data_IF_920413733781
#
_entry.id   IF_920413733781
#
_cell.length_a   1.000
_cell.length_b   1.000
_cell.length_c   1.000
_cell.angle_alpha   90.00
_cell.angle_beta   90.00
_cell.angle_gamma   90.00
#
_symmetry.space_group_name_H-M   'P 1'
#
loop_
_entity.id
_entity.type
_entity.pdbx_description
1 polymer ?
#
# COMPACT_ATOMS: atom_id res chain seq x y z
N UNK A 1 -7.31 22.81 7.63
CA UNK A 1 -7.72 21.92 6.41
C UNK A 1 -6.62 22.05 5.49
N UNK A 2 -6.48 21.17 4.40
CA UNK A 2 -6.13 21.79 3.24
C UNK A 2 -6.59 20.60 2.30
N UNK A 3 -6.76 20.17 1.27
CA UNK A 3 -7.08 19.88 0.22
C UNK A 3 -6.30 19.94 -1.32
N UNK A 4 -5.08 19.60 -1.13
CA UNK A 4 -3.98 20.32 -2.16
C UNK A 4 -3.22 18.96 -3.20
N UNK A 5 -3.05 19.18 -4.10
CA UNK A 5 -2.59 18.22 -5.29
C UNK A 5 -1.09 18.78 -5.49
N UNK A 6 0.03 17.81 -5.80
CA UNK A 6 1.06 17.88 -6.32
C UNK A 6 2.13 17.06 -7.41
N UNK A 7 2.80 17.32 -7.45
CA UNK A 7 3.90 16.68 -8.39
C UNK A 7 5.23 16.44 -7.42
N UNK A 8 5.60 15.70 -7.82
CA UNK A 8 6.75 15.20 -7.62
C UNK A 8 8.02 14.51 -9.06
N UNK A 9 8.46 15.53 -9.37
CA UNK A 9 9.88 14.31 -10.13
C UNK A 9 10.55 13.56 -9.72
N UNK A 10 10.63 12.09 -10.32
CA UNK A 10 11.25 11.12 -9.35
C UNK A 10 12.43 11.16 -10.25
N UNK A 11 12.55 11.16 -11.45
CA UNK A 11 13.55 11.13 -12.68
C UNK A 11 13.46 12.06 -13.98
N UNK A 12 14.26 12.53 -14.98
CA UNK A 12 13.88 13.34 -15.97
C UNK A 12 12.63 12.82 -16.52
N UNK A 13 11.67 13.17 -16.43
CA UNK A 13 10.42 13.27 -17.28
C UNK A 13 9.37 12.48 -16.37
N UNK A 14 9.88 12.15 -15.53
CA UNK A 14 9.16 10.88 -14.41
C UNK A 14 8.50 11.74 -13.35
N UNK A 15 7.18 11.76 -13.05
CA UNK A 15 6.41 12.67 -12.19
C UNK A 15 5.17 11.73 -11.15
N UNK A 16 5.49 11.87 -10.20
CA UNK A 16 4.41 11.02 -9.27
C UNK A 16 3.39 12.28 -8.77
N UNK A 17 2.16 12.21 -8.91
CA UNK A 17 1.02 12.79 -8.42
C UNK A 17 0.78 12.53 -7.68
N UNK A 18 0.24 12.92 -6.50
CA UNK A 18 -0.20 13.35 -4.67
C UNK A 18 -1.43 13.99 -4.88
N UNK A 19 -2.23 13.84 -3.47
CA UNK A 19 -3.29 14.57 -2.90
C UNK A 19 -3.14 14.13 -1.63
N UNK A 20 -2.80 15.65 -0.72
CA UNK A 20 -2.61 16.11 0.53
C UNK A 20 -4.24 16.49 0.97
N UNK A 21 -5.17 15.68 2.15
CA UNK A 21 -5.80 16.02 2.77
C UNK A 21 -5.98 16.21 3.83
N UNK A 22 -6.37 16.96 5.15
CA UNK A 22 -6.76 17.03 6.00
C UNK A 22 -5.77 18.10 7.01
N UNK A 23 -5.92 17.90 8.28
CA UNK A 23 -5.51 19.16 8.85
C UNK A 23 -4.16 19.69 8.78
N UNK A 24 -3.22 21.12 8.91
CA UNK A 24 -1.50 20.97 8.83
C UNK A 24 -1.01 20.12 9.48
N UNK A 25 -1.26 19.98 10.45
CA UNK A 25 -0.57 19.40 11.88
C UNK A 25 -0.81 18.18 12.21
N UNK A 26 -2.47 17.10 11.48
CA UNK A 26 -2.18 16.06 11.16
C UNK A 26 -1.32 15.25 11.32
N UNK A 27 -1.80 14.06 12.08
CA UNK A 27 0.11 13.07 11.85
C UNK A 27 -0.33 12.50 10.43
N UNK A 28 0.99 12.29 9.72
CA UNK A 28 1.43 12.13 8.61
C UNK A 28 0.97 10.55 8.43
N UNK A 29 0.57 10.20 7.62
CA UNK A 29 -0.35 9.33 6.61
C UNK A 29 -0.73 8.91 5.31
N UNK A 30 0.38 8.12 4.86
CA UNK A 30 0.15 7.94 3.25
C UNK A 30 -0.52 6.37 3.14
N UNK A 31 -1.99 7.08 2.20
CA UNK A 31 -2.63 5.99 2.12
C UNK A 31 -2.84 5.27 0.78
N UNK A 32 -2.38 4.20 0.91
CA UNK A 32 -2.41 3.20 0.09
C UNK A 32 -3.80 2.11 -0.88
N UNK A 33 -4.84 2.93 -0.96
CA UNK A 33 -5.92 1.79 -1.78
C UNK A 33 -5.23 0.97 -2.97
N UNK A 34 -6.42 0.00 -3.35
CA UNK A 34 -6.13 -1.35 -4.49
C UNK A 34 -5.38 0.08 -5.38
N UNK A 35 -4.88 -0.43 -6.19
CA UNK A 35 -4.07 0.05 -7.47
C UNK A 35 -3.59 1.71 -7.03
N UNK A 36 -3.85 2.55 -5.70
CA UNK A 36 -3.32 3.38 -5.38
C UNK A 36 -3.45 4.30 -6.53
N UNK A 37 -4.39 5.16 -6.30
CA UNK A 37 -4.69 6.11 -7.69
C UNK A 37 -5.51 7.24 -6.40
N UNK A 38 -4.91 8.70 -6.58
CA UNK A 38 -5.92 9.77 -5.76
C UNK A 38 -6.37 10.22 -6.55
N UNK A 39 -6.56 10.12 -7.94
CA UNK A 39 -7.97 10.61 -8.53
C UNK A 39 -9.25 9.50 -7.76
N UNK A 40 -9.83 10.30 -7.86
CA UNK A 40 -11.19 9.74 -7.20
C UNK A 40 -12.49 8.98 -8.06
N UNK A 41 -12.21 9.77 -9.10
CA UNK A 41 -13.22 9.62 -10.47
C UNK A 41 -12.61 8.61 -11.51
N UNK A 42 -11.56 8.36 -10.92
CA UNK A 42 -10.88 7.16 -12.43
C UNK A 42 -11.36 5.79 -12.15
N UNK A 43 -12.00 5.06 -11.32
CA UNK A 43 -13.39 4.16 -11.16
C UNK A 43 -14.40 4.35 -11.35
N UNK A 44 -14.64 5.48 -11.13
CA UNK A 44 -15.92 6.45 -11.08
C UNK A 44 -16.75 6.62 -9.81
N UNK A 45 -17.94 6.96 -9.31
CA UNK A 45 -18.40 7.35 -8.47
C UNK A 45 -18.23 6.51 -7.34
N UNK A 46 -18.44 5.29 -7.29
CA UNK A 46 -18.39 4.04 -6.49
C UNK A 46 -17.11 4.30 -5.59
N UNK A 47 -15.50 4.28 -6.71
CA UNK A 47 -14.26 4.36 -6.46
C UNK A 47 -14.30 6.16 -5.33
N UNK A 48 -15.03 6.95 -5.70
CA UNK A 48 -14.84 8.12 -5.24
C UNK A 48 -15.47 8.13 -3.82
N UNK A 49 -16.60 7.85 -3.93
CA UNK A 49 -17.51 7.53 -2.27
C UNK A 49 -16.11 6.30 -1.64
N UNK A 50 -15.62 5.83 -1.77
CA UNK A 50 -14.85 4.63 -1.29
C UNK A 50 -13.70 5.42 -0.80
N UNK A 51 -13.08 6.17 -1.17
CA UNK A 51 -11.94 7.16 -0.74
C UNK A 51 -11.94 8.18 -0.02
N UNK A 52 -13.65 9.24 -0.32
CA UNK A 52 -14.28 9.92 0.76
C UNK A 52 -14.49 8.97 2.07
N UNK A 53 -15.21 8.02 1.92
CA UNK A 53 -15.43 7.58 3.08
C UNK A 53 -14.15 7.27 4.22
N UNK A 54 -13.20 6.67 3.42
CA UNK A 54 -11.55 6.66 4.37
C UNK A 54 -10.97 8.42 4.95
N UNK A 55 -11.27 9.32 4.05
CA UNK A 55 -10.85 10.45 4.03
C UNK A 55 -11.86 11.36 5.33
N UNK A 56 -13.49 10.93 5.10
CA UNK A 56 -14.51 11.48 6.04
C UNK A 56 -14.00 10.80 7.56
N UNK A 57 -13.22 9.75 7.85
CA UNK A 57 -13.26 9.28 8.92
C UNK A 57 -11.61 9.23 9.01
N UNK A 58 -10.65 9.98 8.78
CA UNK A 58 -8.86 9.53 8.96
C UNK A 58 -8.65 11.27 9.25
N UNK A 59 -9.63 12.55 8.57
CA UNK A 59 -9.17 13.63 8.42
C UNK A 59 -9.66 14.68 8.91
N UNK A 60 -10.15 13.91 10.75
CA UNK A 60 -10.07 14.52 12.05
C UNK A 60 -8.56 14.53 12.84
N UNK A 61 -7.66 13.69 12.35
CA UNK A 61 -6.65 13.59 12.68
C UNK A 61 -5.43 13.58 12.35
N UNK A 62 -5.60 12.95 11.31
CA UNK A 62 -4.47 12.45 10.43
C UNK A 62 -4.92 13.50 8.69
N UNK A 63 -3.51 13.70 8.49
CA UNK A 63 -3.00 14.45 7.40
C UNK A 63 -2.76 13.57 6.04
N UNK A 64 -3.74 13.02 5.16
CA UNK A 64 -3.48 11.89 4.43
C UNK A 64 -3.05 12.09 3.16
N UNK A 65 -2.07 11.37 2.64
CA UNK A 65 -1.75 11.52 1.59
C UNK A 65 -1.95 10.39 0.69
N UNK A 66 -2.76 10.92 -0.60
CA UNK A 66 -3.00 9.70 -1.71
C UNK A 66 -2.08 9.95 -2.76
N UNK A 67 -1.50 8.93 -3.06
CA UNK A 67 -0.40 8.53 -4.46
C UNK A 67 -1.01 8.45 -5.31
N UNK A 68 -0.63 8.83 -6.67
CA UNK A 68 -1.08 8.07 -7.83
C UNK A 68 0.73 7.02 -7.88
N UNK A 69 0.42 5.79 -7.78
CA UNK A 69 1.55 4.78 -8.39
C UNK A 69 2.08 4.89 -9.19
N UNK A 70 3.39 4.73 -9.62
CA UNK A 70 4.19 5.13 -11.58
C UNK A 70 3.29 4.72 -11.98
N UNK A 71 3.07 5.09 -13.30
CA UNK A 71 2.05 4.92 -14.46
C UNK A 71 0.69 4.58 -14.44
N UNK A 72 0.60 5.36 -13.11
CA UNK A 72 -0.95 5.18 -12.47
C UNK A 72 -1.39 6.76 -12.79
N UNK A 73 -2.70 6.88 -12.61
CA UNK A 73 -3.66 8.07 -12.86
C UNK A 73 -2.98 9.21 -13.27
N UNK A 74 -2.38 10.07 -12.47
CA UNK A 74 -1.76 11.27 -13.01
C UNK A 74 -0.22 11.07 -12.72
N UNK A 75 0.15 10.41 -12.73
CA UNK A 75 1.80 9.77 -12.78
C UNK A 75 2.39 9.58 -13.98
N UNK A 76 3.18 9.99 -14.62
CA UNK A 76 4.43 9.69 -15.27
C UNK A 76 5.65 8.57 -14.88
N UNK A 77 5.70 7.47 -15.39
CA UNK A 77 7.32 7.06 -14.54
C UNK A 77 8.15 6.49 -15.38
N UNK A 78 9.27 5.80 -15.33
CA UNK A 78 10.32 5.40 -15.88
C UNK A 78 9.61 4.24 -16.64
N UNK A 79 10.17 3.64 -17.85
CA UNK A 79 9.81 2.44 -18.60
C UNK A 79 9.19 1.46 -17.41
N UNK A 80 8.57 0.51 -17.70
CA UNK A 80 8.26 -0.67 -16.26
C UNK A 80 8.93 -1.11 -16.28
N UNK A 81 9.90 -1.89 -17.06
CA UNK A 81 11.44 -2.21 -16.74
C UNK A 81 12.43 -1.79 -15.30
N UNK A 82 12.05 -0.58 -15.04
CA UNK A 82 12.73 0.08 -13.94
C UNK A 82 12.17 -0.13 -12.78
N UNK A 83 10.44 -0.34 -12.66
CA UNK A 83 9.82 -0.25 -11.46
C UNK A 83 10.15 -1.37 -10.34
N UNK A 84 11.37 -1.51 -10.00
CA UNK A 84 11.81 -2.27 -9.06
C UNK A 84 10.91 -2.24 -7.53
N UNK A 85 10.62 -3.04 -6.92
CA UNK A 85 11.02 -2.25 -4.71
C UNK A 85 11.62 -1.37 -4.97
N UNK A 86 13.29 -1.38 -4.54
CA UNK A 86 14.00 -0.58 -4.64
C UNK A 86 13.39 0.96 -5.16
N UNK A 87 12.98 0.64 -6.28
CA UNK A 87 12.56 1.81 -7.27
C UNK A 87 11.56 2.66 -6.77
N UNK A 88 10.10 1.65 -6.30
CA UNK A 88 9.04 2.22 -5.77
C UNK A 88 9.44 2.55 -4.49
N UNK A 89 9.73 1.89 -3.64
CA UNK A 89 10.27 2.47 -2.34
C UNK A 89 10.62 3.92 -2.33
N UNK A 90 11.72 4.22 -3.32
CA UNK A 90 12.60 5.39 -3.48
C UNK A 90 11.25 6.72 -4.02
N UNK A 91 10.47 6.43 -4.77
CA UNK A 91 9.62 6.81 -5.60
C UNK A 91 8.42 7.53 -4.30
N UNK A 92 8.10 6.22 -3.14
CA UNK A 92 7.34 6.89 -2.09
C UNK A 92 7.81 8.04 -1.24
N UNK A 93 9.01 7.54 -1.01
CA UNK A 93 9.39 8.21 -0.06
C UNK A 93 10.23 9.64 -0.72
N UNK A 94 10.25 9.74 -2.14
CA UNK A 94 10.41 11.52 -2.73
C UNK A 94 8.90 12.10 -2.46
N UNK A 95 8.11 11.21 -3.14
CA UNK A 95 6.69 11.61 -2.45
C UNK A 95 6.12 12.18 -1.43
N UNK A 96 6.57 11.55 -0.51
CA UNK A 96 6.22 11.78 1.58
C UNK A 96 7.70 13.60 1.66
N UNK A 97 8.48 13.37 1.05
CA UNK A 97 9.34 14.58 1.06
C UNK A 97 8.76 15.53 0.44
N UNK A 98 7.91 15.43 -0.19
CA UNK A 98 7.44 16.65 -1.15
C UNK A 98 6.18 17.27 -0.74
N UNK A 99 5.29 16.32 -0.03
CA UNK A 99 4.34 16.55 0.79
C UNK A 99 4.70 17.29 2.49
N UNK A 100 6.09 17.19 2.29
CA UNK A 100 6.64 17.75 3.84
C UNK A 100 6.51 16.44 4.78
N UNK A 101 6.48 15.32 4.64
CA UNK A 101 6.22 13.90 5.81
C UNK A 101 8.14 13.91 5.93
N UNK A 102 8.38 14.29 7.21
CA UNK A 102 9.35 13.38 7.98
C UNK A 102 9.31 11.89 7.99
N UNK A 103 8.58 11.78 9.03
CA UNK A 103 7.84 10.77 9.47
C UNK A 103 6.50 10.28 9.25
N UNK A 104 5.86 9.56 8.99
CA UNK A 104 4.93 9.08 8.62
C UNK A 104 4.20 7.38 8.96
N UNK A 105 3.16 7.32 9.19
CA UNK A 105 2.40 6.04 8.74
C UNK A 105 2.15 6.16 7.33
N UNK A 106 2.09 4.60 7.17
CA UNK A 106 1.88 3.76 5.87
C UNK A 106 1.22 2.93 5.64
N UNK A 107 0.14 3.38 5.51
CA UNK A 107 -1.08 2.19 5.69
C UNK A 107 -1.35 1.56 3.71
N UNK A 108 -1.47 0.27 3.36
CA UNK A 108 -1.67 0.40 1.88
C UNK A 108 -2.32 -0.92 1.93
N UNK A 109 -3.09 -1.63 0.64
CA UNK A 109 -3.52 -2.97 0.07
C UNK A 109 -2.98 -3.26 -0.67
N UNK A 110 -3.07 -5.15 -0.80
CA UNK A 110 -2.76 -5.61 -1.93
C UNK A 110 -1.58 -5.76 -2.40
N UNK A 111 -1.36 -4.99 -3.41
CA UNK A 111 -0.11 -4.49 -4.14
C UNK A 111 0.90 -3.65 -3.27
N UNK A 112 0.13 -2.90 -3.05
CA UNK A 112 0.72 -1.73 -2.15
C UNK A 112 1.06 -2.37 -0.52
N UNK A 113 0.52 -3.10 -0.13
CA UNK A 113 0.98 -3.94 1.00
C UNK A 113 2.09 -4.36 0.88
N UNK A 114 2.55 -5.08 -0.17
CA UNK A 114 4.19 -5.64 -0.78
C UNK A 114 4.95 -4.49 -0.85
N UNK A 115 4.31 -3.57 -1.81
CA UNK A 115 5.43 -2.20 -1.08
C UNK A 115 5.61 -1.50 -0.15
N UNK A 116 4.56 -1.34 0.56
CA UNK A 116 4.89 -1.16 2.36
C UNK A 116 5.96 -2.11 2.67
N UNK A 117 5.85 -3.56 2.86
CA UNK A 117 7.00 -4.46 3.70
C UNK A 117 8.21 -3.61 2.70
N UNK A 118 8.56 -3.36 1.49
CA UNK A 118 9.34 -3.48 0.61
C UNK A 118 10.27 -1.83 1.75
N UNK A 119 9.54 -0.69 1.69
CA UNK A 119 9.55 0.14 1.81
C UNK A 119 10.11 0.60 3.44
N UNK A 120 9.43 -0.19 3.90
CA UNK A 120 9.53 -0.66 5.35
C UNK A 120 11.42 -0.89 6.10
N UNK A 121 11.86 -1.97 4.79
CA UNK A 121 12.70 -2.36 5.06
C UNK A 121 13.88 -1.68 4.61
N UNK A 122 13.75 -1.11 4.05
CA UNK A 122 14.65 0.29 3.42
C UNK A 122 14.23 1.47 3.95
N UNK A 123 13.89 1.83 4.91
CA UNK A 123 13.80 3.41 5.58
C UNK A 123 12.98 3.45 6.95
N UNK A 124 13.54 3.54 7.72
CA UNK A 124 13.24 3.96 9.79
C UNK A 124 12.01 5.33 9.58
N UNK A 125 11.62 5.91 8.65
CA UNK A 125 10.77 7.17 8.92
C UNK A 125 9.40 6.39 8.70
N UNK A 126 9.21 4.87 9.23
CA UNK A 126 7.52 4.72 9.46
C UNK A 126 7.28 4.69 10.32
N UNK A 127 6.76 5.56 10.92
CA UNK A 127 5.68 5.83 12.36
C UNK A 127 5.00 4.94 12.60
N UNK A 128 4.32 4.10 11.95
CA UNK A 128 3.74 3.09 12.15
C UNK A 128 3.67 1.93 10.58
N UNK A 129 3.34 0.56 10.31
CA UNK A 129 3.07 0.14 9.15
C UNK A 129 1.84 -0.34 9.19
N UNK A 130 1.05 -0.30 8.19
CA UNK A 130 -0.58 -1.31 8.31
C UNK A 130 -0.19 -1.81 6.89
N UNK A 131 -0.52 -3.04 6.83
CA UNK A 131 -0.41 -3.42 5.00
C UNK A 131 -2.11 -4.76 4.98
N UNK A 132 -2.31 -4.34 4.33
CA UNK A 132 -4.05 -5.35 4.18
C UNK A 132 -3.85 -5.96 3.02
N UNK A 133 -4.13 -7.61 3.11
CA UNK A 133 -4.42 -8.06 1.88
C UNK A 133 -3.24 -8.83 1.01
N UNK A 134 -2.21 -8.30 1.59
CA UNK A 134 -1.10 -9.43 2.16
C UNK A 134 0.31 -9.91 2.77
N UNK A 135 0.13 -11.42 2.80
CA UNK A 135 0.86 -11.84 3.69
C UNK A 135 2.44 -11.19 4.12
N UNK A 136 2.96 -10.25 5.51
CA UNK A 136 4.06 -10.33 5.53
C UNK A 136 5.49 -11.27 5.68
N UNK A 137 4.82 -12.61 5.92
CA UNK A 137 5.59 -14.11 5.94
C UNK A 137 4.77 -15.02 5.28
N UNK A 138 5.41 -15.60 4.29
CA UNK A 138 4.77 -16.52 2.98
C UNK A 138 4.46 -15.95 1.57
N UNK A 139 4.83 -14.86 1.57
CA UNK A 139 4.12 -14.45 0.65
C UNK A 139 4.50 -15.10 -0.92
N UNK A 140 3.89 -15.12 -1.97
CA UNK A 140 3.42 -16.61 -2.76
C UNK A 140 4.56 -15.72 -3.92
N UNK A 141 5.22 -15.39 -3.83
CA UNK A 141 6.77 -13.69 -4.85
C UNK A 141 6.23 -14.20 -6.22
N UNK A 142 6.51 -15.34 -6.74
CA UNK A 142 6.78 -16.67 -7.93
C UNK A 142 5.60 -16.79 -7.82
N UNK A 143 4.86 -16.56 -7.48
CA UNK A 143 3.51 -17.18 -8.55
C UNK A 143 2.74 -15.72 -8.66
N UNK A 144 2.72 -14.84 -7.53
CA UNK A 144 1.98 -13.47 -8.13
C UNK A 144 2.84 -12.81 -9.33
N UNK A 145 3.86 -13.09 -9.85
CA UNK A 145 4.98 -12.53 -10.66
C UNK A 145 4.27 -13.75 -11.96
N UNK A 146 4.29 -14.93 -11.65
CA UNK A 146 3.69 -15.35 -13.30
C UNK A 146 2.56 -15.52 -13.59
N UNK A 147 1.54 -15.30 -12.84
CA UNK A 147 0.16 -14.18 -13.07
C UNK A 147 0.42 -13.26 -13.43
N UNK A 148 1.34 -11.94 -13.15
CA UNK A 148 1.70 -10.95 -13.55
C UNK A 148 1.81 -10.92 -15.37
N UNK A 149 2.87 -11.78 -15.42
CA UNK A 149 3.66 -11.80 -16.34
C UNK A 149 2.95 -12.69 -17.82
N UNK A 150 1.69 -13.26 -17.27
CA UNK A 150 0.48 -13.73 -18.39
C UNK A 150 0.02 -12.06 -18.42
N UNK A 151 -0.50 -11.66 -17.21
CA UNK A 151 -1.66 -10.53 -17.71
C UNK A 151 -1.18 -9.39 -18.27
N UNK A 152 0.57 -9.20 -18.69
CA UNK A 152 0.90 -8.28 -19.35
C UNK A 152 0.39 -7.98 -21.14
N UNK A 153 0.06 -8.71 -21.60
CA UNK A 153 -0.42 -8.70 -22.85
C UNK A 153 -1.94 -8.72 -22.96
N UNK A 154 -2.78 -9.08 -22.10
CA UNK A 154 -4.58 -8.47 -21.63
C UNK A 154 -4.17 -8.24 -20.01
N UNK A 155 -4.08 -7.15 -19.41
CA UNK A 155 -4.05 -6.81 -18.36
C UNK A 155 -5.53 -6.46 -17.91
N UNK A 156 -6.12 -7.04 -16.61
CA UNK A 156 -7.13 -6.96 -16.46
C UNK A 156 -8.01 -5.51 -16.66
N UNK A 157 -9.36 -5.66 -16.66
CA UNK A 157 -10.15 -4.00 -16.74
C UNK A 157 -9.91 -3.10 -15.59
N UNK A 158 -9.83 -3.28 -14.54
CA UNK A 158 -9.51 -2.42 -13.59
C UNK A 158 -7.93 -2.02 -13.59
N UNK A 159 -6.88 -2.28 -14.15
CA UNK A 159 -5.59 -2.11 -14.26
C UNK A 159 -5.85 -1.67 -15.87
N UNK A 160 -6.55 -1.27 -17.02
CA UNK A 160 -6.87 -0.61 -17.86
C UNK A 160 -7.00 0.83 -17.41
N UNK A 161 -7.91 0.76 -16.67
CA UNK A 161 -8.77 2.04 -16.28
C UNK A 161 -7.55 2.92 -15.95
N UNK A 162 -6.83 2.49 -14.56
CA UNK A 162 -5.80 3.13 -14.19
C UNK A 162 -4.29 3.81 -14.89
N UNK A 163 -3.93 2.76 -16.13
CA UNK A 163 -2.93 2.98 -17.25
C UNK A 163 -3.24 3.83 -17.95
N UNK A 164 -1.98 4.54 -18.36
CA UNK A 164 -2.04 4.95 -19.42
C UNK A 164 -2.06 4.33 -20.86
N UNK A 165 -1.16 3.43 -20.95
CA UNK A 165 -1.43 2.09 -21.44
C UNK A 165 -1.00 0.95 -20.77
N UNK A 166 -1.41 -0.21 -22.09
CA UNK A 166 -1.66 -1.38 -21.42
C UNK A 166 -0.67 -2.26 -20.87
N UNK A 167 0.77 -1.78 -22.10
CA UNK A 167 1.77 -1.97 -21.91
C UNK A 167 2.67 -1.90 -20.42
N UNK A 168 1.76 -0.82 -19.29
CA UNK A 168 2.90 -0.59 -18.65
C UNK A 168 2.63 -1.33 -17.40
N UNK A 169 1.34 -2.53 -17.84
CA UNK A 169 1.03 -3.43 -16.81
C UNK A 169 2.36 -4.18 -16.52
N UNK A 170 3.33 -4.51 -16.79
CA UNK A 170 4.58 -4.75 -16.86
C UNK A 170 5.03 -4.69 -15.69
N UNK A 171 4.98 -3.59 -14.93
CA UNK A 171 5.55 -2.97 -14.07
C UNK A 171 5.55 -3.80 -13.03
N UNK A 172 3.72 -4.09 -12.83
CA UNK A 172 4.26 -5.39 -11.67
C UNK A 172 4.93 -6.72 -11.63
N UNK A 173 5.13 -7.08 -12.70
CA UNK A 173 5.90 -8.14 -13.21
C UNK A 173 7.46 -7.66 -13.05
N UNK A 174 7.73 -6.68 -12.93
CA UNK A 174 9.35 -6.27 -12.86
C UNK A 174 9.42 -5.83 -11.44
N UNK A 175 8.34 -5.36 -10.65
CA UNK A 175 8.28 -5.75 -8.86
C UNK A 175 8.46 -6.86 -8.07
N UNK A 176 7.62 -7.36 -8.96
CA UNK A 176 7.82 -8.90 -8.33
C UNK A 176 8.89 -10.00 -8.81
N UNK A 177 9.24 -9.87 -9.59
CA UNK A 177 10.72 -10.28 -10.06
C UNK A 177 12.16 -9.69 -9.37
N UNK A 178 11.74 -8.33 -8.83
CA UNK A 178 12.94 -7.58 -7.88
C UNK A 178 12.97 -8.34 -6.55
N UNK A 179 12.10 -9.01 -6.13
CA UNK A 179 11.70 -9.06 -4.46
C UNK A 179 11.94 -10.93 -4.64
N UNK A 180 11.69 -11.58 -5.98
CA UNK A 180 12.16 -12.94 -5.74
C UNK A 180 13.18 -13.29 -4.75
N UNK A 181 14.22 -13.27 -4.99
CA UNK A 181 15.26 -13.09 -3.69
C UNK A 181 15.79 -12.93 -2.48
N UNK A 182 14.24 -12.45 -2.00
CA UNK A 182 14.04 -11.09 -0.73
C UNK A 182 14.62 -11.93 0.75
N UNK A 183 14.87 -12.02 1.36
CA UNK A 183 15.28 -12.42 2.50
C UNK A 183 14.28 -12.08 3.86
N UNK A 184 12.90 -12.06 3.19
CA UNK A 184 11.64 -12.22 4.05
C UNK A 184 11.59 -12.31 5.14
N UNK A 185 12.06 -13.21 5.80
CA UNK A 185 11.65 -13.94 7.19
C UNK A 185 12.79 -12.98 7.91
N UNK A 186 13.86 -12.53 7.56
CA UNK A 186 14.91 -12.24 8.33
C UNK A 186 14.16 -10.13 8.10
N UNK A 187 13.98 -10.02 6.85
CA UNK A 187 13.99 -8.52 6.48
C UNK A 187 12.55 -8.06 7.67
N UNK A 188 11.50 -8.77 7.53
CA UNK A 188 9.94 -8.59 8.51
C UNK A 188 10.49 -8.47 9.85
N UNK A 189 11.32 -9.79 10.45
CA UNK A 189 12.10 -9.22 11.81
C UNK A 189 12.37 -8.18 12.14
N UNK A 190 13.33 -7.74 11.48
CA UNK A 190 13.95 -6.01 11.51
C UNK A 190 13.15 -4.67 11.28
N UNK A 191 11.50 -5.40 11.12
CA UNK A 191 10.99 -3.93 11.41
C UNK A 191 10.56 -3.66 12.62
N UNK A 192 10.64 -2.41 12.60
CA UNK A 192 11.18 -2.01 14.31
C UNK A 192 9.58 -1.02 14.93
N UNK A 193 9.24 -0.23 13.76
CA UNK A 193 8.36 0.57 14.00
C UNK A 193 6.70 -0.50 14.45
N UNK A 194 5.71 0.03 14.76
CA UNK A 194 4.16 -0.68 15.16
C UNK A 194 4.08 -1.01 13.80
N UNK A 195 3.05 -2.46 13.87
CA UNK A 195 2.83 -2.99 12.32
C UNK A 195 1.50 -3.52 12.53
N UNK A 196 1.02 -3.58 11.63
CA UNK A 196 -0.70 -4.41 11.73
C UNK A 196 -0.70 -4.80 10.25
N UNK A 197 -1.22 -6.11 10.18
CA UNK A 197 -1.69 -7.02 9.20
C UNK A 197 -3.01 -7.24 9.01
N UNK A 198 -4.14 -6.31 8.35
CA UNK A 198 -5.26 -7.24 8.18
C UNK A 198 -5.87 -7.93 6.95
N UNK A 199 -6.85 -8.69 6.64
CA UNK A 199 -7.29 -9.18 5.86
C UNK A 199 -8.88 -9.61 5.63
N UNK A 200 -9.31 -9.90 4.52
CA UNK A 200 -10.68 -10.39 4.40
C UNK A 200 -10.31 -12.17 4.17
N UNK A 201 -11.25 -13.16 5.09
CA UNK A 201 -11.06 -14.14 6.06
C UNK A 201 -11.27 -15.04 4.56
N UNK A 202 -11.83 -14.74 3.24
CA UNK A 202 -12.22 -15.16 2.20
C UNK A 202 -11.47 -14.82 1.03
N UNK A 203 -10.15 -14.23 1.24
CA UNK A 203 -9.78 -13.06 0.83
C UNK A 203 -8.22 -13.98 -0.12
N UNK A 204 -8.57 -15.33 -0.35
CA UNK A 204 -7.41 -16.00 -1.24
C UNK A 204 -7.94 -15.61 -2.35
N UNK A 205 -6.63 -15.41 -3.79
CA UNK A 205 -7.18 -14.86 -4.80
C UNK A 205 -6.59 -15.52 -6.08
N UNK A 206 -7.42 -15.70 -7.39
CA UNK A 206 -6.64 -16.51 -8.67
C UNK A 206 -6.70 -15.36 -9.52
N UNK A 207 -5.41 -14.62 -9.72
CA UNK A 207 -5.28 -13.72 -10.74
C UNK A 207 -4.51 -14.50 -11.80
N UNK A 208 -5.13 -14.30 -12.95
CA UNK A 208 -4.31 -14.82 -14.21
C UNK A 208 -4.32 -16.76 -14.27
N UNK A 209 -5.35 -17.26 -13.21
CA UNK A 209 -5.13 -18.87 -13.12
C UNK A 209 -4.25 -19.42 -11.98
N UNK A 210 -3.40 -18.25 -11.22
CA UNK A 210 -2.53 -18.72 -10.22
C UNK A 210 -3.82 -18.57 -8.87
N UNK A 211 -3.15 -19.58 -8.23
CA UNK A 211 -4.00 -19.70 -6.16
C UNK A 211 -2.88 -19.29 -5.78
N UNK A 212 -3.25 -17.84 -5.56
CA UNK A 212 -2.59 -16.76 -4.50
C UNK A 212 -3.47 -17.15 -3.00
N UNK A 213 -2.71 -17.78 -2.22
CA UNK A 213 -3.19 -17.79 -0.97
C UNK A 213 -2.73 -16.85 0.38
N UNK A 214 -3.94 -15.43 0.19
CA UNK A 214 -3.74 -14.53 1.26
C UNK A 214 -3.92 -15.23 2.56
N UNK A 215 -5.26 -15.08 2.78
CA UNK A 215 -6.25 -15.48 3.92
C UNK A 215 -5.33 -16.74 4.47
N UNK A 216 -5.62 -17.65 3.56
CA UNK A 216 -5.07 -19.01 4.10
C UNK A 216 -3.03 -19.01 4.84
N UNK A 217 -2.17 -17.95 4.35
CA UNK A 217 -1.35 -17.81 4.45
C UNK A 217 -1.27 -17.25 6.02
N UNK A 218 -1.92 -16.22 5.86
CA UNK A 218 -2.07 -15.15 6.60
C UNK A 218 -3.00 -16.40 8.26
N UNK A 219 -3.48 -17.34 8.09
CA UNK A 219 -3.85 -17.55 9.59
C UNK A 219 -3.32 -18.60 9.62
N UNK A 220 -1.99 -19.33 8.91
CA UNK A 220 -1.08 -20.32 9.05
C UNK A 220 0.24 -19.60 9.70
N UNK A 221 0.09 -18.51 9.16
CA UNK A 221 0.98 -18.07 9.88
C UNK A 221 1.20 -16.89 10.95
N UNK A 222 0.28 -16.52 11.67
CA UNK A 222 -0.44 -15.83 12.62
C UNK A 222 0.23 -15.48 13.74
N UNK A 223 0.26 -17.20 14.46
CA UNK A 223 1.44 -17.05 15.67
C UNK A 223 2.71 -16.51 15.33
N UNK A 224 3.22 -17.11 14.12
CA UNK A 224 4.67 -16.62 13.91
C UNK A 224 4.56 -15.21 13.89
N UNK A 225 3.70 -14.37 13.20
CA UNK A 225 3.28 -12.70 13.06
C UNK A 225 3.04 -12.19 14.31
N UNK A 226 2.46 -12.39 14.97
CA UNK A 226 2.64 -12.16 16.57
C UNK A 226 3.42 -11.80 17.49
N UNK A 227 4.24 -13.43 17.67
CA UNK A 227 5.27 -13.32 18.13
C UNK A 227 6.82 -12.60 17.53
N UNK A 228 6.11 -12.13 16.44
CA UNK A 228 7.26 -10.98 15.77
C UNK A 228 7.03 -8.95 16.28
N UNK A 229 5.54 -9.17 16.77
CA UNK A 229 5.09 -8.47 17.16
C UNK A 229 3.90 -7.41 16.56
N UNK A 230 3.34 -8.47 15.28
CA UNK A 230 2.44 -8.13 14.25
C UNK A 230 1.34 -8.38 15.29
N UNK A 231 0.23 -7.34 15.02
CA UNK A 231 -0.91 -6.76 15.33
C UNK A 231 -1.74 -7.86 13.75
N UNK A 232 -2.90 -8.40 14.08
CA UNK A 232 -3.21 -9.39 13.08
C UNK A 232 -4.48 -9.57 12.95
N UNK A 233 -5.56 -8.91 12.35
CA UNK A 233 -6.74 -8.74 11.64
C UNK A 233 -7.44 -9.03 10.95
N UNK A 234 -8.64 -10.09 11.25
CA UNK A 234 -9.08 -10.96 10.50
C UNK A 234 -10.70 -10.37 10.09
N UNK A 235 -11.38 -10.08 8.86
CA UNK A 235 -12.26 -9.96 8.68
C UNK A 235 -13.28 -11.12 8.19
N UNK A 236 -13.65 -12.04 9.07
CA UNK A 236 -13.68 -13.82 8.49
C UNK A 236 -15.12 -13.68 7.80
N UNK A 237 -15.93 -12.83 7.58
CA UNK A 237 -16.69 -13.04 6.47
C UNK A 237 -16.58 -12.13 5.30
N UNK A 238 -15.44 -11.21 5.04
CA UNK A 238 -15.15 -10.65 3.92
C UNK A 238 -13.75 -11.07 2.87
N UNK A 239 -14.05 -10.81 1.66
CA UNK A 239 -13.01 -11.18 0.76
C UNK A 239 -11.84 -10.28 0.48
N UNK A 240 -11.03 -10.23 -0.87
CA UNK A 240 -10.33 -9.61 -0.67
C UNK A 240 -10.85 -8.32 -1.33
N UNK A 241 -11.77 -7.92 -1.34
CA UNK A 241 -12.07 -6.47 -2.04
C UNK A 241 -12.70 -5.89 -0.27
N UNK A 242 -12.27 -6.24 0.61
CA UNK A 242 -12.62 -5.46 2.37
C UNK A 242 -12.27 -4.35 2.48
N UNK A 243 -11.15 -3.83 2.04
CA UNK A 243 -10.60 -2.34 1.85
C UNK A 243 -11.46 -1.40 0.71
N UNK A 244 -12.49 -2.13 0.19
CA UNK A 244 -13.43 -1.18 -0.24
C UNK A 244 -14.43 -0.65 0.66
N UNK A 245 -14.99 -1.31 1.90
CA UNK A 245 -15.32 -0.94 2.66
C UNK A 245 -14.95 -0.18 4.09
N UNK A 246 -14.26 1.05 3.99
CA UNK A 246 -14.01 1.88 4.92
C UNK A 246 -14.86 1.71 6.31
N UNK A 247 -15.95 1.68 6.26
CA UNK A 247 -16.53 1.28 7.74
C UNK A 247 -16.41 0.43 7.91
N UNK A 248 -16.22 -0.80 7.91
CA UNK A 248 -15.58 -2.10 8.35
C UNK A 248 -14.10 -1.91 8.85
N UNK A 249 -13.27 -1.47 7.80
CA UNK A 249 -11.62 -1.32 8.01
C UNK A 249 -11.06 -0.51 8.89
N UNK A 250 -11.71 1.25 8.58
CA UNK A 250 -11.16 2.20 10.00
C UNK A 250 -10.80 1.83 11.07
N UNK A 251 -12.17 1.65 11.63
CA UNK A 251 -12.29 1.41 13.00
C UNK A 251 -11.18 0.95 13.67
N UNK A 252 -11.02 -0.77 13.53
CA UNK A 252 -9.67 -1.31 14.26
C UNK A 252 -8.06 -0.87 13.53
N UNK A 253 -8.57 -0.55 12.72
CA UNK A 253 -6.72 0.23 11.98
C UNK A 253 -6.75 1.57 12.73
N UNK A 254 -7.71 2.46 13.19
CA UNK A 254 -7.38 3.82 13.57
C UNK A 254 -6.96 3.18 14.66
N UNK A 255 -8.02 2.49 15.93
CA UNK A 255 -8.03 1.99 17.14
C UNK A 255 -6.10 1.52 17.16
N UNK A 256 -5.76 0.74 16.36
CA UNK A 256 -4.29 -0.24 16.37
C UNK A 256 -3.05 1.56 16.47
N UNK A 257 -3.60 2.41 15.34
CA UNK A 257 -2.53 3.65 14.88
C UNK A 257 -2.94 4.31 16.22
N UNK A 258 -4.21 4.59 16.84
CA UNK A 258 -3.94 5.35 17.99
C UNK A 258 -3.35 5.12 19.43
N UNK A 259 -3.05 3.56 19.82
CA UNK A 259 -2.64 3.16 20.50
C UNK A 259 -1.12 2.92 20.42
N UNK A 260 -0.93 3.09 18.58
CA UNK A 260 0.84 2.84 18.79
C UNK A 260 1.88 4.39 18.57
N UNK A 261 0.25 5.10 18.37
CA UNK A 261 1.08 6.53 18.29
C UNK A 261 1.03 7.10 19.42
N UNK A 262 0.14 6.77 20.48
CA UNK A 262 0.24 7.38 22.09
C UNK A 262 1.15 7.01 22.71
N UNK A 263 2.11 5.68 22.45
CA UNK A 263 3.06 5.16 23.24
C UNK A 263 5.06 5.53 22.48
N UNK A 264 4.60 6.03 21.79
CA UNK A 264 5.45 6.62 21.45
C UNK A 264 6.50 7.72 22.22
N UNK A 265 7.55 7.61 22.46
CA UNK A 265 8.19 8.43 23.70
C UNK A 265 8.09 10.33 22.60
N UNK A 266 7.60 11.01 23.97
CA UNK A 266 7.40 12.47 23.11
C UNK A 266 8.79 13.15 23.13
N UNK A 267 10.20 12.42 23.58
CA UNK A 267 11.22 12.82 23.18
C UNK A 267 12.03 13.23 21.77
N UNK A 268 11.58 12.46 20.58
CA UNK A 268 11.68 12.62 18.98
C UNK A 268 10.80 13.27 18.02
N UNK A 269 10.17 13.39 18.64
CA UNK A 269 9.23 15.35 18.12
C UNK A 269 9.41 16.38 17.19
#
# INVERSE_FOLDING_TARGET
MIDEYGDVEVAPGAAIRFRSVGPVEGVPLMLGLPLMASHTDIFGPESAATVDGYLERLTDAYRVLLVDYPNIGGSTSPPPREMTARRVSSDLLATANAAGFRDFVYWAYSWGAAAGLQLATRSDRLSALVVGGWPPLGGQYADILRAARRQVDDPPQSARVVLREPAQYAQWATFYESVLDWPEQRAVAGIDCPRMVFFGGSGDVDPGGEDIRIASTLRERRGELERLGWSVHEFPERDHSVCLDPGTVVPPVRAFLDQALSRAPADER
#
